data_IF_319773702466
#
_entry.id   IF_319773702466
#
_cell.length_a   1.000
_cell.length_b   1.000
_cell.length_c   1.000
_cell.angle_alpha   90.00
_cell.angle_beta   90.00
_cell.angle_gamma   90.00
#
_symmetry.space_group_name_H-M   'P 1'
#
loop_
_entity.id
_entity.type
_entity.pdbx_description
1 polymer ?
#
# COMPACT_ATOMS: atom_id res chain seq x y z
N UNK A 1 -11.83 -7.80 -16.41
CA UNK A 1 -11.81 -9.02 -15.90
C UNK A 1 -9.75 -9.43 -16.36
N UNK A 2 -9.27 -9.92 -15.27
CA UNK A 2 -7.76 -10.24 -15.36
C UNK A 2 -7.33 -11.60 -14.58
N UNK A 3 -6.32 -11.77 -15.45
CA UNK A 3 -5.96 -13.60 -14.61
C UNK A 3 -4.28 -13.22 -14.90
N UNK A 4 -3.14 -13.70 -13.96
CA UNK A 4 -2.01 -13.76 -13.80
C UNK A 4 -1.63 -15.75 -13.21
N UNK A 5 -0.78 -15.77 -13.80
CA UNK A 5 -0.02 -17.22 -13.64
C UNK A 5 1.78 -17.05 -13.77
N UNK A 6 2.31 -16.96 -11.93
CA UNK A 6 3.96 -16.35 -12.16
C UNK A 6 4.34 -16.62 -10.65
N UNK A 7 4.75 -15.68 -10.17
CA UNK A 7 5.26 -15.68 -9.00
C UNK A 7 4.55 -14.38 -8.37
N UNK A 8 4.32 -14.52 -6.91
CA UNK A 8 4.02 -13.17 -5.68
C UNK A 8 5.26 -12.40 -6.04
N UNK A 9 4.98 -11.09 -5.98
CA UNK A 9 5.46 -9.32 -6.40
C UNK A 9 6.41 -9.37 -5.45
N UNK A 10 6.47 -10.01 -4.00
CA UNK A 10 7.17 -9.69 -3.25
C UNK A 10 7.87 -11.04 -2.85
N UNK A 11 9.04 -11.55 -2.13
CA UNK A 11 9.66 -12.53 -1.71
C UNK A 11 9.08 -13.17 -0.42
N UNK A 12 7.24 -13.65 -0.17
CA UNK A 12 6.95 -13.56 1.08
C UNK A 12 7.02 -15.16 1.19
N UNK A 13 8.31 -15.86 0.46
CA UNK A 13 8.25 -17.41 0.73
C UNK A 13 9.63 -16.96 1.23
N UNK A 14 9.77 -18.53 2.36
CA UNK A 14 11.18 -18.68 3.19
C UNK A 14 11.65 -20.40 3.03
N UNK A 15 12.44 -20.28 2.82
CA UNK A 15 13.32 -21.94 2.80
C UNK A 15 13.64 -21.93 4.58
N UNK A 16 13.38 -22.82 4.91
CA UNK A 16 13.55 -23.09 6.46
C UNK A 16 15.52 -23.14 6.91
N UNK A 17 15.85 -24.29 6.28
CA UNK A 17 17.64 -24.84 5.98
C UNK A 17 18.12 -23.76 5.88
N UNK A 18 17.93 -22.70 4.78
CA UNK A 18 18.65 -22.00 4.31
C UNK A 18 18.50 -20.55 4.98
N UNK A 19 17.54 -20.22 5.54
CA UNK A 19 17.15 -18.63 5.92
C UNK A 19 16.88 -17.66 4.93
N UNK A 20 16.46 -18.31 3.91
CA UNK A 20 16.26 -17.44 2.36
C UNK A 20 14.93 -17.44 1.98
N UNK A 21 14.50 -15.82 2.13
CA UNK A 21 13.33 -15.40 1.36
C UNK A 21 13.39 -16.02 -0.49
N UNK A 22 12.11 -16.14 -0.79
CA UNK A 22 12.01 -16.74 -2.00
C UNK A 22 10.64 -16.36 -2.64
N UNK A 23 10.33 -15.76 -4.03
CA UNK A 23 9.07 -15.59 -4.69
C UNK A 23 8.14 -17.03 -4.70
N UNK A 24 7.46 -17.40 -4.07
CA UNK A 24 6.40 -18.55 -4.38
C UNK A 24 5.66 -18.08 -5.20
N UNK A 25 5.23 -19.81 -5.97
CA UNK A 25 4.47 -19.51 -7.45
C UNK A 25 2.97 -19.19 -6.78
N UNK A 26 2.07 -18.50 -7.57
CA UNK A 26 1.14 -18.18 -7.59
C UNK A 26 0.17 -18.04 -8.78
N UNK A 27 -1.52 -18.18 -8.77
CA UNK A 27 -2.08 -17.09 -9.21
C UNK A 27 -2.66 -16.35 -8.97
N UNK A 28 -3.32 -15.02 -9.76
CA UNK A 28 -4.38 -14.31 -9.46
C UNK A 28 -5.44 -14.50 -10.82
N UNK A 29 -6.53 -13.41 -9.92
CA UNK A 29 -7.76 -13.68 -10.90
C UNK A 29 -8.77 -12.35 -10.55
N UNK A 30 -9.04 -11.80 -11.04
CA UNK A 30 -9.56 -9.97 -10.60
C UNK A 30 -10.46 -9.61 -11.54
N UNK A 31 -11.22 -8.55 -10.82
CA UNK A 31 -12.26 -7.89 -11.86
C UNK A 31 -11.92 -6.51 -11.45
N UNK A 32 -11.76 -5.56 -12.06
CA UNK A 32 -11.83 -4.00 -12.01
C UNK A 32 -12.91 -3.32 -13.07
N UNK A 33 -13.24 -2.02 -12.43
CA UNK A 33 -14.44 -1.11 -13.02
C UNK A 33 -14.01 0.10 -12.50
N UNK A 34 -14.24 1.13 -13.31
CA UNK A 34 -13.89 2.27 -12.55
C UNK A 34 -15.03 2.96 -13.83
N UNK A 35 -15.46 4.31 -13.45
CA UNK A 35 -16.36 5.44 -13.92
C UNK A 35 -16.98 6.37 -13.13
N UNK A 36 -17.58 7.09 -13.87
CA UNK A 36 -18.02 8.12 -12.95
C UNK A 36 -19.66 7.84 -12.11
N UNK A 37 -18.91 8.56 -10.75
CA UNK A 37 -20.20 8.30 -10.26
C UNK A 37 -20.89 9.71 -9.20
N UNK A 38 -21.93 9.74 -9.78
CA UNK A 38 -22.35 11.59 -9.28
C UNK A 38 -21.11 12.32 -10.20
N UNK A 39 -20.48 13.46 -9.48
CA UNK A 39 -19.81 14.62 -9.62
C UNK A 39 -17.94 13.94 -9.41
N UNK A 40 -17.68 12.57 -9.24
CA UNK A 40 -16.64 12.37 -8.91
C UNK A 40 -16.26 11.09 -9.76
N UNK A 41 -14.97 10.55 -10.09
CA UNK A 41 -14.48 9.20 -10.15
C UNK A 41 -14.89 8.61 -9.15
N UNK A 42 -15.25 7.23 -9.46
CA UNK A 42 -15.02 6.22 -8.71
C UNK A 42 -14.00 4.63 -9.55
N UNK A 43 -13.52 3.80 -8.64
CA UNK A 43 -13.03 2.96 -8.99
C UNK A 43 -13.48 1.18 -7.70
N UNK A 44 -12.99 0.55 -8.14
CA UNK A 44 -13.42 -0.68 -7.65
C UNK A 44 -12.70 -1.79 -7.95
N UNK A 45 -11.82 -2.95 -7.07
CA UNK A 45 -11.54 -3.91 -7.67
C UNK A 45 -11.14 -4.88 -6.58
N UNK A 46 -11.77 -6.15 -7.13
CA UNK A 46 -11.47 -7.24 -6.07
C UNK A 46 -10.93 -8.37 -6.90
N UNK A 47 -10.16 -9.19 -6.40
CA UNK A 47 -8.79 -10.47 -6.62
C UNK A 47 -8.63 -11.77 -5.73
N UNK A 48 -8.58 -12.80 -6.42
CA UNK A 48 -8.28 -13.55 -5.68
C UNK A 48 -6.67 -14.05 -6.03
N UNK A 49 -6.08 -14.40 -4.91
CA UNK A 49 -4.33 -14.80 -5.06
C UNK A 49 -4.71 -16.01 -4.54
N UNK A 50 -4.35 -17.00 -5.48
CA UNK A 50 -3.81 -18.24 -5.32
C UNK A 50 -2.54 -18.94 -5.24
N UNK A 51 -2.52 -18.94 -3.65
CA UNK A 51 -1.14 -20.01 -3.94
C UNK A 51 -0.37 -21.19 -3.95
N UNK A 52 0.11 -21.44 -5.43
CA UNK A 52 0.41 -22.77 -5.97
C UNK A 52 1.24 -23.54 -4.77
N UNK A 53 1.96 -23.18 -3.99
CA UNK A 53 2.91 -23.99 -2.99
C UNK A 53 2.63 -24.36 -1.68
N UNK A 54 2.32 -24.85 -1.39
CA UNK A 54 2.10 -25.22 -0.02
C UNK A 54 3.35 -25.42 1.12
N UNK A 55 2.68 -24.79 2.53
CA UNK A 55 3.65 -24.91 3.36
C UNK A 55 4.24 -26.48 3.85
N UNK A 56 5.30 -26.30 4.14
CA UNK A 56 5.89 -27.49 4.70
C UNK A 56 6.75 -27.50 5.91
N UNK A 57 7.54 -28.67 6.40
CA UNK A 57 8.29 -28.45 7.13
C UNK A 57 9.84 -27.87 6.71
N UNK A 58 10.05 -27.53 5.47
CA UNK A 58 11.48 -26.89 4.88
C UNK A 58 11.07 -25.68 4.64
N UNK A 59 9.92 -25.15 4.02
CA UNK A 59 9.35 -24.09 3.13
C UNK A 59 7.67 -23.38 3.54
N UNK A 60 8.24 -22.19 3.66
CA UNK A 60 6.86 -21.52 4.57
C UNK A 60 6.36 -20.74 3.30
N UNK A 61 5.04 -20.81 2.48
CA UNK A 61 4.42 -19.91 1.60
C UNK A 61 3.20 -19.44 2.01
N UNK A 62 2.90 -17.85 1.21
CA UNK A 62 1.83 -16.93 2.10
C UNK A 62 0.86 -17.92 1.69
N UNK A 63 -0.23 -18.04 2.48
CA UNK A 63 -1.53 -18.45 2.40
C UNK A 63 -2.14 -17.41 1.40
N UNK A 64 -3.72 -18.22 1.11
CA UNK A 64 -4.17 -17.60 0.27
C UNK A 64 -4.92 -16.11 -0.07
N UNK A 65 -5.28 -15.75 -0.45
CA UNK A 65 -5.45 -13.73 -0.15
C UNK A 65 -6.95 -13.46 -1.07
N UNK A 66 -7.76 -13.37 -0.15
CA UNK A 66 -8.61 -12.23 -1.26
C UNK A 66 -8.25 -10.62 -1.09
N UNK A 67 -8.52 -9.81 -1.89
CA UNK A 67 -7.77 -8.72 -2.17
C UNK A 67 -9.44 -8.00 -2.43
N UNK A 68 -9.27 -6.45 -2.25
CA UNK A 68 -10.75 -5.78 -2.52
C UNK A 68 -10.00 -4.60 -2.20
N UNK A 69 -10.29 -3.07 -3.56
CA UNK A 69 -9.81 -2.19 -3.13
C UNK A 69 -10.99 -1.29 -4.13
N UNK A 70 -11.59 -0.42 -3.07
CA UNK A 70 -12.49 0.59 -4.01
C UNK A 70 -12.10 2.13 -3.22
N UNK A 71 -12.10 3.43 -4.49
CA UNK A 71 -11.53 4.39 -4.50
C UNK A 71 -13.15 5.29 -5.32
N UNK A 72 -12.74 6.89 -4.41
CA UNK A 72 -13.69 7.93 -4.94
C UNK A 72 -12.83 9.36 -5.30
N UNK A 73 -13.05 10.00 -6.36
CA UNK A 73 -11.78 11.36 -6.38
C UNK A 73 -12.70 12.54 -6.47
N UNK A 74 -13.03 13.30 -6.39
CA UNK A 74 -13.39 14.56 -6.90
C UNK A 74 -13.00 15.84 -6.45
N UNK A 75 -13.45 17.04 -7.36
CA UNK A 75 -13.24 18.32 -6.77
C UNK A 75 -14.14 18.72 -5.55
N UNK A 76 -13.66 18.75 -4.86
CA UNK A 76 -14.61 19.04 -3.30
C UNK A 76 -14.59 20.49 -3.24
N UNK A 77 -13.47 21.39 -3.50
CA UNK A 77 -13.78 23.18 -3.69
C UNK A 77 -12.90 23.40 -5.33
N UNK A 78 -13.08 24.49 -5.30
CA UNK A 78 -12.15 25.39 -6.35
C UNK A 78 -10.83 24.68 -6.45
N UNK A 79 -10.56 24.28 -7.63
CA UNK A 79 -9.08 24.10 -7.51
C UNK A 79 -8.22 22.66 -5.83
N UNK A 80 -9.48 22.23 -5.46
CA UNK A 80 -8.71 21.34 -4.52
C UNK A 80 -9.75 19.95 -4.71
N UNK A 81 -8.84 18.82 -4.76
CA UNK A 81 -8.94 17.52 -5.63
C UNK A 81 -8.99 16.85 -3.89
N UNK A 82 -9.88 15.55 -3.75
CA UNK A 82 -9.88 15.26 -2.46
C UNK A 82 -9.94 13.62 -3.19
N UNK A 83 -9.25 12.75 -2.87
CA UNK A 83 -9.19 11.59 -2.96
C UNK A 83 -9.25 10.17 -1.87
N UNK A 84 -10.10 9.70 -2.21
CA UNK A 84 -9.94 8.69 -0.70
C UNK A 84 -9.91 6.94 -1.35
N UNK A 85 -9.42 6.07 -0.69
CA UNK A 85 -9.62 4.71 -1.13
C UNK A 85 -9.58 3.83 -0.14
N UNK A 86 -9.62 2.71 0.32
CA UNK A 86 -9.88 1.48 1.02
C UNK A 86 -9.74 0.35 0.21
N UNK A 87 -8.90 -0.06 1.10
CA UNK A 87 -7.81 -1.42 0.30
C UNK A 87 -7.88 -2.44 1.72
N UNK A 88 -8.06 -3.96 0.95
CA UNK A 88 -8.47 -4.78 2.22
C UNK A 88 -7.86 -5.76 1.38
N UNK A 89 -6.75 -6.42 2.38
CA UNK A 89 -6.74 -7.79 2.40
C UNK A 89 -6.62 -9.10 3.16
N UNK A 90 -7.25 -9.70 2.95
CA UNK A 90 -8.08 -10.87 3.79
C UNK A 90 -7.36 -12.25 3.28
N UNK A 91 -6.38 -12.49 4.44
CA UNK A 91 -5.29 -13.86 4.65
C UNK A 91 -7.28 -15.40 4.84
N UNK A 92 -6.84 -16.00 3.68
CA UNK A 92 -7.21 -17.05 3.60
C UNK A 92 -7.22 -18.47 4.94
N UNK A 93 -7.61 -18.80 5.36
CA UNK A 93 -6.87 -20.08 6.74
C UNK A 93 -6.13 -19.67 7.86
N UNK A 94 -6.19 -18.12 8.32
CA UNK A 94 -5.59 -17.70 9.47
C UNK A 94 -5.34 -18.28 10.57
N UNK A 95 -6.58 -19.27 11.11
CA UNK A 95 -5.75 -19.90 11.96
C UNK A 95 -4.75 -20.76 11.82
N UNK A 96 -4.79 -22.05 10.32
CA UNK A 96 -3.98 -22.17 10.29
C UNK A 96 -2.08 -21.62 10.07
N UNK A 97 -2.35 -20.76 9.35
CA UNK A 97 -1.26 -19.53 9.60
C UNK A 97 -0.88 -19.03 10.95
N UNK A 98 -1.45 -19.18 12.23
CA UNK A 98 -1.15 -18.86 13.48
C UNK A 98 -0.72 -20.34 13.88
N UNK A 99 -1.26 -21.37 13.40
CA UNK A 99 -0.81 -22.75 14.22
C UNK A 99 0.77 -22.82 13.41
N UNK A 100 0.83 -22.29 12.18
CA UNK A 100 2.13 -22.83 11.47
C UNK A 100 3.40 -22.21 12.32
N UNK A 101 3.04 -20.97 12.19
CA UNK A 101 3.81 -19.60 13.31
C UNK A 101 4.20 -20.79 14.80
N UNK A 102 2.89 -21.16 15.30
CA UNK A 102 3.30 -21.43 16.93
C UNK A 102 4.05 -23.15 16.89
N UNK A 103 3.79 -23.84 15.44
CA UNK A 103 4.80 -25.19 15.72
C UNK A 103 6.06 -25.12 15.13
N UNK A 104 6.42 -23.69 14.60
CA UNK A 104 8.14 -23.53 14.00
C UNK A 104 8.76 -22.66 15.24
N UNK A 105 8.04 -22.29 16.64
CA UNK A 105 8.62 -22.25 17.62
C UNK A 105 8.41 -20.63 17.53
N UNK A 106 7.52 -20.19 17.05
CA UNK A 106 7.51 -18.42 17.38
C UNK A 106 6.13 -18.03 18.28
N UNK A 107 5.66 -17.09 18.43
CA UNK A 107 4.18 -16.45 18.99
C UNK A 107 3.98 -15.35 17.59
N UNK A 108 2.65 -15.50 18.17
CA UNK A 108 1.23 -14.72 17.09
C UNK A 108 1.51 -13.53 17.91
N UNK A 109 2.49 -12.83 18.23
CA UNK A 109 2.24 -11.41 19.27
C UNK A 109 2.35 -10.68 17.87
N UNK A 110 3.31 -11.14 16.99
CA UNK A 110 3.88 -10.21 15.37
C UNK A 110 3.59 -11.00 14.58
N UNK A 111 2.46 -11.91 14.76
CA UNK A 111 1.50 -12.31 13.20
C UNK A 111 0.64 -11.52 12.79
N UNK A 112 0.49 -11.30 11.60
CA UNK A 112 -0.55 -10.99 10.47
C UNK A 112 -2.01 -10.67 10.72
N UNK A 113 -2.42 -10.27 11.02
CA UNK A 113 -4.11 -9.44 11.01
C UNK A 113 -4.44 -10.60 9.80
N UNK A 114 -5.95 -11.26 9.88
CA UNK A 114 -6.36 -12.10 9.08
C UNK A 114 -6.76 -11.31 7.67
N UNK A 115 -7.28 -9.90 8.37
CA UNK A 115 -7.96 -8.83 7.57
C UNK A 115 -6.66 -7.32 7.78
N UNK A 116 -6.29 -7.33 6.60
CA UNK A 116 -5.29 -6.13 6.65
C UNK A 116 -6.50 -5.10 6.14
N UNK A 117 -6.54 -3.59 6.63
CA UNK A 117 -7.01 -2.57 6.32
C UNK A 117 -6.10 -1.37 6.04
N UNK A 118 -5.93 -1.37 4.94
CA UNK A 118 -5.36 0.26 4.69
C UNK A 118 -6.29 1.45 4.05
N UNK A 119 -6.47 2.67 4.32
CA UNK A 119 -7.19 4.02 3.94
C UNK A 119 -6.20 5.05 3.51
N UNK A 120 -6.71 5.29 2.03
CA UNK A 120 -5.65 6.45 1.92
C UNK A 120 -6.39 7.63 1.77
N UNK A 121 -5.75 8.65 2.08
CA UNK A 121 -6.21 10.19 0.97
C UNK A 121 -5.53 10.91 0.75
N UNK A 122 -5.65 11.19 -0.52
CA UNK A 122 -5.15 12.45 -1.37
C UNK A 122 -5.59 13.48 -1.70
N UNK A 123 -4.75 14.72 -0.79
CA UNK A 123 -5.47 15.65 -1.21
C UNK A 123 -4.57 17.17 -1.81
N UNK A 124 -4.92 17.52 -3.06
CA UNK A 124 -4.18 17.84 -3.99
C UNK A 124 -4.79 19.85 -4.07
N UNK A 125 -4.37 20.58 -3.69
CA UNK A 125 -4.85 21.96 -4.33
C UNK A 125 -4.35 22.78 -4.88
N UNK A 126 -4.55 23.67 -5.91
CA UNK A 126 -3.81 24.57 -6.91
C UNK A 126 -4.28 25.79 -6.54
N UNK A 127 -3.09 26.30 -6.32
CA UNK A 127 -3.49 28.06 -6.35
C UNK A 127 -2.59 29.13 -7.10
N UNK A 128 -2.53 30.09 -7.24
CA UNK A 128 -1.25 30.97 -7.65
C UNK A 128 -1.79 30.26 -9.26
N UNK A 129 -2.91 30.64 -9.87
CA UNK A 129 -3.27 29.51 -10.99
C UNK A 129 -2.07 28.73 -11.64
N UNK A 130 -2.14 27.38 -10.60
CA UNK A 130 -1.52 26.41 -10.74
C UNK A 130 -0.03 26.46 -10.79
N UNK A 131 0.74 27.72 -10.24
CA UNK A 131 1.94 28.06 -10.27
C UNK A 131 2.20 27.25 -8.75
N UNK A 132 1.27 26.86 -8.00
CA UNK A 132 1.45 26.63 -6.55
C UNK A 132 0.66 25.33 -5.99
N UNK A 133 0.98 24.54 -5.79
CA UNK A 133 0.47 23.08 -5.80
C UNK A 133 0.95 22.27 -4.77
N UNK A 134 -0.29 22.16 -3.51
CA UNK A 134 0.16 21.81 -2.43
C UNK A 134 -0.57 20.16 -2.32
N UNK A 135 -0.08 19.11 -1.73
CA UNK A 135 -0.06 17.86 -2.34
C UNK A 135 -0.02 17.03 -0.51
N UNK A 136 -1.17 16.71 -0.35
CA UNK A 136 -0.86 15.91 0.83
C UNK A 136 -1.34 13.82 0.31
N UNK A 137 -0.40 12.79 0.75
CA UNK A 137 -0.70 12.21 0.35
C UNK A 137 -0.80 10.99 2.05
N UNK A 138 -1.56 10.26 2.11
CA UNK A 138 -1.83 9.35 3.22
C UNK A 138 -2.28 8.04 3.27
N UNK A 139 -1.25 7.02 4.07
CA UNK A 139 -1.91 5.97 4.39
C UNK A 139 -2.07 5.45 5.67
N UNK A 140 -2.96 4.98 5.98
CA UNK A 140 -3.28 4.71 7.53
C UNK A 140 -3.49 2.83 7.65
N UNK A 141 -3.34 2.54 8.29
CA UNK A 141 -3.33 0.82 8.54
C UNK A 141 -4.23 0.96 10.00
N UNK A 142 -5.36 0.47 10.04
CA UNK A 142 -6.19 0.39 11.28
C UNK A 142 -5.58 -0.93 11.50
N UNK A 143 -5.34 -1.90 10.95
CA UNK A 143 -4.97 -3.14 11.75
C UNK A 143 -3.76 -3.34 12.47
N UNK A 144 -2.88 -2.43 11.54
CA UNK A 144 -1.21 -2.32 12.06
C UNK A 144 -1.03 -0.98 12.71
N UNK A 145 -1.77 -0.44 13.09
CA UNK A 145 -2.11 1.00 13.92
C UNK A 145 -0.76 1.64 13.38
N UNK A 146 -0.66 1.85 12.18
CA UNK A 146 0.41 2.19 11.49
C UNK A 146 0.69 3.40 10.59
N UNK A 147 0.98 4.39 9.68
CA UNK A 147 0.45 5.45 9.21
C UNK A 147 1.71 5.91 8.52
N UNK A 148 1.64 6.30 6.81
CA UNK A 148 2.67 7.12 6.19
C UNK A 148 2.11 8.02 5.86
N UNK A 149 2.73 9.91 5.96
CA UNK A 149 2.38 10.86 5.53
C UNK A 149 3.02 11.11 4.45
N UNK A 150 2.89 11.61 3.72
CA UNK A 150 3.76 12.60 2.12
C UNK A 150 3.24 13.98 1.65
N UNK A 151 3.52 15.08 2.32
CA UNK A 151 3.68 16.35 2.36
C UNK A 151 4.21 16.48 0.98
N UNK A 152 3.83 17.37 -0.06
CA UNK A 152 4.26 18.22 -1.13
C UNK A 152 4.36 19.08 -1.27
N UNK A 153 4.91 20.64 -1.35
CA UNK A 153 5.25 21.17 -2.11
C UNK A 153 5.44 22.17 -3.09
N UNK A 154 5.07 22.25 -4.55
CA UNK A 154 5.51 22.62 -5.75
C UNK A 154 5.61 23.92 -5.97
N UNK A 155 6.38 24.27 -6.41
CA UNK A 155 6.44 26.28 -6.68
C UNK A 155 6.60 26.21 -7.96
N UNK A 156 6.14 26.25 -9.59
CA UNK A 156 6.44 26.90 -10.22
C UNK A 156 6.98 28.58 -10.21
N UNK A 157 8.36 28.67 -10.18
CA UNK A 157 8.58 30.49 -10.18
C UNK A 157 8.47 31.14 -11.53
N UNK A 158 8.94 29.98 -12.53
CA UNK A 158 8.70 30.79 -14.12
C UNK A 158 8.43 29.85 -14.66
N UNK A 159 8.12 30.02 -16.22
CA UNK A 159 8.15 28.74 -17.24
C UNK A 159 9.11 27.63 -17.21
N UNK A 160 10.29 28.18 -16.74
CA UNK A 160 11.44 27.06 -17.16
C UNK A 160 12.05 26.82 -15.30
N UNK A 161 11.44 27.34 -14.82
CA UNK A 161 11.77 26.92 -13.03
C UNK A 161 10.78 26.31 -12.35
N UNK A 162 11.59 25.26 -11.38
CA UNK A 162 10.40 24.87 -10.84
C UNK A 162 11.13 24.07 -9.38
N UNK A 163 10.76 24.33 -8.46
CA UNK A 163 10.83 24.22 -6.94
C UNK A 163 10.02 23.28 -6.29
N UNK A 164 10.23 21.96 -5.37
CA UNK A 164 9.63 21.04 -5.12
C UNK A 164 10.46 20.81 -3.82
N UNK A 165 9.16 20.64 -2.39
CA UNK A 165 9.84 19.96 -0.89
C UNK A 165 8.88 19.50 -1.29
N UNK A 166 9.33 18.35 -0.45
CA UNK A 166 8.35 17.03 -0.13
C UNK A 166 9.15 16.15 1.41
N UNK A 167 7.74 15.62 2.31
CA UNK A 167 8.59 14.74 3.06
C UNK A 167 7.93 13.55 2.88
N UNK A 168 8.77 12.38 3.59
CA UNK A 168 8.47 11.04 3.72
C UNK A 168 8.64 10.97 4.98
N UNK A 169 6.99 10.61 6.07
CA UNK A 169 7.20 10.67 7.39
C UNK A 169 6.31 9.57 7.76
N UNK A 170 7.21 8.68 8.44
CA UNK A 170 6.87 6.98 9.01
C UNK A 170 6.15 7.17 10.66
N UNK A 171 5.17 6.72 10.61
CA UNK A 171 4.28 6.33 12.16
C UNK A 171 3.78 5.06 12.61
N UNK A 172 4.60 4.53 13.48
CA UNK A 172 3.55 3.20 14.21
C UNK A 172 4.27 2.85 15.47
N UNK A 173 3.35 1.96 16.26
CA UNK A 173 3.10 1.85 17.61
C UNK A 173 4.74 0.30 17.35
N UNK A 174 4.49 -0.09 16.76
CA UNK A 174 5.11 -1.53 16.77
C UNK A 174 6.01 -1.41 15.13
N UNK A 175 7.42 -2.39 15.43
CA UNK A 175 8.45 -1.82 14.48
C UNK A 175 7.97 -2.89 13.54
N UNK A 176 7.54 -4.36 13.64
CA UNK A 176 7.03 -5.23 12.56
C UNK A 176 6.25 -5.21 11.66
N UNK A 177 5.40 -3.48 12.25
CA UNK A 177 4.45 -2.84 10.69
C UNK A 177 4.98 -2.89 9.58
N UNK A 178 3.96 -2.93 8.44
CA UNK A 178 4.82 -2.64 7.58
C UNK A 178 5.08 -0.80 7.12
N UNK A 179 4.67 0.20 7.60
CA UNK A 179 5.07 1.29 7.83
C UNK A 179 5.86 1.76 9.34
N UNK A 180 5.62 0.95 10.33
CA UNK A 180 6.02 1.21 11.51
C UNK A 180 7.54 0.84 11.55
N UNK A 181 8.06 -0.46 10.47
CA UNK A 181 9.75 -0.71 10.50
C UNK A 181 10.54 0.39 9.86
N UNK A 182 10.15 1.47 9.19
CA UNK A 182 10.48 2.44 8.88
C UNK A 182 10.08 3.78 9.31
N UNK A 183 9.51 4.16 10.64
CA UNK A 183 9.18 5.22 11.45
C UNK A 183 10.91 5.99 11.60
N UNK A 184 11.88 5.54 12.09
CA UNK A 184 13.19 6.34 11.87
C UNK A 184 13.98 6.39 10.57
N UNK A 185 13.19 6.47 9.04
CA UNK A 185 13.36 6.17 8.34
C UNK A 185 12.74 7.93 7.75
N UNK A 186 12.03 8.58 8.30
CA UNK A 186 11.69 9.51 8.09
C UNK A 186 12.35 10.77 7.69
N UNK A 187 12.05 11.54 6.35
CA UNK A 187 13.51 12.38 5.89
C UNK A 187 12.36 13.43 4.78
N UNK A 188 13.39 14.26 4.81
CA UNK A 188 12.64 15.46 3.70
C UNK A 188 13.61 15.76 2.54
N UNK A 189 12.87 16.44 1.52
CA UNK A 189 13.68 16.22 0.28
C UNK A 189 13.25 17.60 -0.59
N UNK A 190 14.13 18.27 -0.88
CA UNK A 190 14.30 19.45 -1.89
C UNK A 190 14.98 19.25 -3.04
N UNK A 191 14.07 19.45 -4.22
CA UNK A 191 14.41 19.80 -5.78
C UNK A 191 14.19 20.69 -6.18
N UNK A 192 14.91 21.27 -7.35
CA UNK A 192 15.01 22.21 -8.31
C UNK A 192 15.39 21.41 -9.33
N UNK A 193 14.09 22.24 -10.36
CA UNK A 193 14.04 21.37 -11.77
C UNK A 193 14.04 22.91 -12.75
N UNK A 194 14.70 22.75 -14.10
CA UNK A 194 14.71 23.84 -14.98
C UNK A 194 14.47 22.67 -15.81
N UNK A 195 13.63 23.42 -16.97
CA UNK A 195 12.99 23.15 -18.41
C UNK A 195 13.67 23.87 -19.15
N UNK A 196 13.83 23.34 -20.96
CA UNK A 196 14.31 24.27 -21.94
C UNK A 196 12.82 24.43 -22.80
#
# INVERSE_FOLDING_TARGET
>A
LYAYHGYWKSPMGMNIPTSTAYFPEMNAYGASTKGLLGSGLFNVEAGYYDSREDTTATQIVPNDEFRFLTGYEREVAKNLTASVQYYLEWMMDHDGYEQNIINSGGTTDTARDEARHVLTLRLTQMLMNQNLILSLFTFYSPSDNDAYFRPAVTYKITDHWMVTANGNIFIGEDDHTFFGQFKYNSNVNLGVRYSF
#
